data_IF_991114130288
#
_entry.id   IF_991114130288
#
_cell.length_a   1.000
_cell.length_b   1.000
_cell.length_c   1.000
_cell.angle_alpha   90.00
_cell.angle_beta   90.00
_cell.angle_gamma   90.00
#
_symmetry.space_group_name_H-M   'P 1'
#
loop_
_entity.id
_entity.type
_entity.pdbx_description
1 polymer ?
#
# COMPACT_ATOMS: atom_id res chain seq x y z
N UNK A 1 62.79 21.04 -25.99
CA UNK A 1 61.16 21.74 -25.33
C UNK A 1 60.07 21.24 -26.14
N UNK A 2 60.01 19.68 -26.44
CA UNK A 2 58.76 19.71 -27.11
C UNK A 2 58.73 17.93 -26.29
N UNK A 3 59.44 17.54 -25.45
CA UNK A 3 58.41 16.30 -25.27
C UNK A 3 57.87 16.60 -23.60
N UNK A 4 58.04 17.57 -22.80
CA UNK A 4 57.20 17.24 -21.74
C UNK A 4 55.77 17.89 -22.17
N UNK A 5 55.48 18.48 -23.07
CA UNK A 5 54.09 18.89 -23.62
C UNK A 5 53.75 18.15 -24.10
N UNK A 6 53.91 16.75 -24.50
CA UNK A 6 52.62 15.40 -24.52
C UNK A 6 53.21 14.25 -23.19
N UNK A 7 53.31 14.32 -22.59
CA UNK A 7 53.13 13.99 -21.24
C UNK A 7 51.85 14.64 -20.65
N UNK A 8 51.56 15.78 -20.51
CA UNK A 8 50.23 16.21 -19.98
C UNK A 8 49.00 15.97 -20.11
N UNK A 9 48.98 15.75 -21.69
CA UNK A 9 47.87 15.36 -22.13
C UNK A 9 47.49 14.12 -22.21
N UNK A 10 47.83 13.17 -21.64
CA UNK A 10 47.87 11.73 -21.80
C UNK A 10 46.86 11.26 -20.03
N UNK A 11 47.56 12.19 -19.49
CA UNK A 11 46.94 11.85 -17.81
C UNK A 11 45.68 12.61 -17.76
N UNK A 12 44.76 13.56 -18.74
CA UNK A 12 43.72 14.01 -18.57
C UNK A 12 42.65 12.65 -18.70
N UNK A 13 42.69 11.78 -19.84
CA UNK A 13 42.01 11.00 -20.35
C UNK A 13 41.69 9.77 -19.67
N UNK A 14 42.10 9.41 -18.56
CA UNK A 14 42.16 8.17 -17.69
C UNK A 14 41.58 8.72 -16.68
N UNK A 15 41.01 9.47 -15.87
CA UNK A 15 40.05 10.06 -14.91
C UNK A 15 38.63 10.07 -15.08
N UNK A 16 37.67 9.23 -16.43
CA UNK A 16 36.65 9.36 -16.80
C UNK A 16 36.18 8.21 -16.81
N UNK A 17 36.63 7.04 -16.69
CA UNK A 17 35.85 5.72 -16.81
C UNK A 17 35.72 5.08 -15.17
N UNK A 18 36.06 5.95 -14.22
CA UNK A 18 35.43 5.56 -12.83
C UNK A 18 34.54 6.20 -12.28
N UNK A 19 33.33 6.77 -13.03
CA UNK A 19 31.88 6.94 -12.54
C UNK A 19 31.47 6.40 -11.47
N UNK A 20 31.59 5.64 -10.11
CA UNK A 20 30.72 4.71 -9.64
C UNK A 20 29.29 5.13 -10.49
N UNK A 21 28.74 3.72 -11.05
CA UNK A 21 26.91 3.80 -11.35
C UNK A 21 25.99 3.97 -10.44
N UNK A 22 26.00 5.24 -9.58
CA UNK A 22 24.93 5.20 -9.10
C UNK A 22 23.57 4.39 -9.30
N UNK A 23 23.79 3.45 -8.36
CA UNK A 23 22.68 2.21 -8.21
C UNK A 23 21.15 3.63 -7.80
N UNK A 24 21.05 3.78 -8.73
CA UNK A 24 19.54 4.53 -8.88
C UNK A 24 18.59 3.73 -7.36
N UNK A 25 18.25 3.84 -6.42
CA UNK A 25 17.68 2.89 -5.80
C UNK A 25 16.55 3.36 -6.57
N UNK A 26 15.95 1.94 -7.08
CA UNK A 26 14.61 1.42 -7.57
C UNK A 26 13.58 1.98 -6.29
N UNK A 27 13.01 2.74 -6.61
CA UNK A 27 11.52 3.18 -6.30
C UNK A 27 10.54 2.08 -6.26
N UNK A 28 9.97 1.71 -5.47
CA UNK A 28 8.51 1.04 -5.51
C UNK A 28 6.97 1.56 -5.01
N UNK A 29 6.20 2.00 -6.29
CA UNK A 29 5.19 2.91 -6.18
C UNK A 29 3.94 1.59 -5.39
N UNK A 30 2.78 1.68 -4.48
CA UNK A 30 1.68 0.93 -4.40
C UNK A 30 0.78 2.20 -3.94
N UNK A 31 -0.73 1.16 -4.00
CA UNK A 31 -1.63 2.15 -4.01
C UNK A 31 -2.91 1.13 -3.02
N UNK A 32 -4.01 1.62 -2.70
CA UNK A 32 -4.96 0.63 -2.50
C UNK A 32 -5.38 1.01 -1.09
N UNK A 33 -6.31 -0.17 -0.17
CA UNK A 33 -6.80 -0.31 0.89
C UNK A 33 -6.28 0.47 2.11
N UNK A 34 -6.89 1.34 2.65
CA UNK A 34 -6.73 2.32 3.29
C UNK A 34 -6.02 1.58 5.14
N UNK A 35 -6.96 0.41 5.14
CA UNK A 35 -6.61 -0.04 6.40
C UNK A 35 -5.74 -0.64 6.83
N UNK A 36 -4.36 -1.37 5.95
CA UNK A 36 -3.30 -1.63 6.36
C UNK A 36 -2.03 -0.45 6.15
N UNK A 37 -2.65 0.49 6.05
CA UNK A 37 -1.54 2.17 5.05
C UNK A 37 -0.87 2.30 6.52
N UNK A 38 -1.39 2.38 7.82
CA UNK A 38 -0.50 2.86 8.97
C UNK A 38 0.49 1.90 9.50
N UNK A 39 0.65 0.36 9.31
CA UNK A 39 1.47 -0.48 9.02
C UNK A 39 2.46 -0.28 8.42
N UNK A 40 1.43 -0.20 7.18
CA UNK A 40 2.28 -0.18 6.04
C UNK A 40 4.05 0.96 5.88
N UNK A 41 3.43 1.91 6.56
CA UNK A 41 3.95 3.11 6.54
C UNK A 41 5.22 2.85 7.22
N UNK A 42 4.97 2.00 8.63
CA UNK A 42 5.52 1.86 9.12
C UNK A 42 7.10 1.02 8.80
N UNK A 43 6.53 -0.26 7.77
CA UNK A 43 7.30 -1.40 7.57
C UNK A 43 8.12 -0.56 6.27
N UNK A 44 7.65 -0.01 5.75
CA UNK A 44 8.13 1.13 4.53
C UNK A 44 9.56 1.24 4.86
N UNK A 45 9.38 2.56 6.08
CA UNK A 45 10.22 3.15 6.38
C UNK A 45 11.40 2.38 7.37
N UNK A 46 10.81 1.11 7.99
CA UNK A 46 12.47 0.50 8.81
C UNK A 46 12.77 -0.25 7.42
N UNK A 47 12.13 -1.08 6.66
CA UNK A 47 12.63 -1.16 5.20
C UNK A 47 13.87 -0.69 4.68
N UNK A 48 13.62 0.58 4.24
CA UNK A 48 14.54 1.45 3.88
C UNK A 48 15.43 2.27 4.83
N UNK A 49 15.47 1.76 6.25
CA UNK A 49 16.25 1.94 7.33
C UNK A 49 17.47 0.98 6.74
N UNK A 50 16.88 -0.52 6.66
CA UNK A 50 17.32 -1.79 6.60
C UNK A 50 18.10 -1.74 5.32
N UNK A 51 18.64 -1.11 4.64
CA UNK A 51 18.98 -0.86 3.01
C UNK A 51 18.55 -1.37 2.07
N UNK A 52 16.58 -1.67 2.02
CA UNK A 52 15.69 -2.13 1.12
C UNK A 52 15.83 -0.33 0.19
N UNK A 53 15.04 -1.09 -0.97
CA UNK A 53 14.35 0.18 -1.48
C UNK A 53 13.72 1.32 -1.01
N UNK A 54 13.15 2.38 -1.36
CA UNK A 54 12.14 3.40 -0.72
C UNK A 54 10.69 3.20 -1.38
N UNK A 55 9.90 2.71 -0.64
CA UNK A 55 8.39 2.29 -1.51
C UNK A 55 7.29 3.73 -0.54
N UNK A 56 7.02 3.67 -1.57
CA UNK A 56 5.72 4.89 -1.27
C UNK A 56 4.54 4.14 -1.47
N UNK A 57 3.26 4.50 -0.28
CA UNK A 57 1.81 3.49 -0.85
C UNK A 57 1.02 4.90 -0.53
N UNK A 58 -0.06 5.01 -1.18
CA UNK A 58 -0.83 5.97 -1.61
C UNK A 58 -2.71 5.15 -0.77
N UNK A 59 -3.34 5.69 -0.36
CA UNK A 59 -4.47 5.20 0.34
C UNK A 59 -5.18 5.79 -0.61
N UNK A 60 -6.02 4.89 -1.21
CA UNK A 60 -6.61 5.35 -2.32
C UNK A 60 -8.21 4.70 -2.17
N UNK A 61 -8.03 3.82 -1.44
CA UNK A 61 -9.13 2.51 -1.30
C UNK A 61 -9.08 1.34 -2.24
N UNK A 62 -9.99 0.06 -1.59
CA UNK A 62 -9.26 -0.94 -2.33
C UNK A 62 -9.52 -1.29 -4.22
N UNK A 63 -10.26 -0.36 -4.35
CA UNK A 63 -11.03 -0.53 -5.54
C UNK A 63 -9.93 0.25 -6.89
N UNK A 64 -9.52 1.39 -6.47
CA UNK A 64 -8.88 2.60 -6.87
C UNK A 64 -7.59 1.73 -6.72
N UNK A 65 -7.19 1.03 -6.15
CA UNK A 65 -5.78 0.13 -6.30
C UNK A 65 -5.60 -0.59 -6.84
N UNK A 66 -6.91 -1.79 -7.28
CA UNK A 66 -7.05 -2.78 -7.96
C UNK A 66 -6.94 -2.20 -9.55
N UNK A 67 -7.48 -0.85 -9.65
CA UNK A 67 -7.61 -0.50 -10.83
C UNK A 67 -6.33 -0.06 -11.19
N UNK A 68 -5.28 0.87 -10.51
CA UNK A 68 -4.08 1.34 -10.77
C UNK A 68 -3.08 0.13 -10.92
N UNK A 69 -2.89 -1.23 -10.40
CA UNK A 69 -2.21 -2.14 -10.55
C UNK A 69 -2.89 -3.29 -12.27
N UNK A 70 -4.22 -2.58 -12.36
CA UNK A 70 -4.57 -3.28 -13.72
C UNK A 70 -3.63 -2.33 -14.55
N UNK A 71 -3.73 -1.71 -14.44
CA UNK A 71 -3.67 0.08 -15.57
C UNK A 71 -2.04 -0.03 -15.86
N UNK A 72 -1.50 -0.68 -15.06
CA UNK A 72 0.14 -1.15 -14.38
C UNK A 72 1.14 0.09 -14.16
N UNK A 73 0.08 1.38 -13.22
CA UNK A 73 0.39 3.13 -12.80
C UNK A 73 0.85 2.36 -11.56
N UNK A 74 1.27 1.27 -11.12
CA UNK A 74 1.59 0.83 -9.80
C UNK A 74 2.27 -0.87 -9.63
N UNK A 75 3.16 -0.32 -8.87
CA UNK A 75 4.26 -2.03 -8.82
C UNK A 75 3.13 -3.04 -7.94
N UNK A 76 2.24 -2.47 -7.15
CA UNK A 76 1.67 -2.96 -6.19
C UNK A 76 0.51 -2.43 -5.63
N UNK A 77 -0.37 -3.48 -5.58
CA UNK A 77 -1.82 -2.70 -5.03
C UNK A 77 -2.06 -3.32 -3.52
N UNK A 78 -2.88 -3.11 -2.57
CA UNK A 78 -2.86 -3.81 -1.85
C UNK A 78 -4.87 -3.73 -1.23
N UNK A 79 -5.37 -4.57 -1.02
CA UNK A 79 -7.28 -5.12 -0.89
C UNK A 79 -7.76 -5.66 -0.05
N UNK A 80 -9.04 -4.99 0.44
CA UNK A 80 -9.11 -5.83 1.87
C UNK A 80 -9.88 -7.17 1.00
N UNK A 81 -10.62 -7.35 -0.04
CA UNK A 81 -10.63 -8.33 -0.63
C UNK A 81 -9.81 -9.09 -1.69
N UNK A 82 -10.06 -10.24 -1.93
CA UNK A 82 -9.22 -10.70 -3.20
C UNK A 82 -9.42 -10.33 -4.32
N UNK A 83 -8.71 -10.36 -5.54
CA UNK A 83 -9.64 -9.93 -6.67
C UNK A 83 -10.42 -10.65 -7.20
N UNK A 84 -11.40 -10.58 -8.30
CA UNK A 84 -12.43 -11.69 -8.93
C UNK A 84 -11.77 -11.89 -10.47
N UNK A 85 -11.88 -12.85 -10.35
CA UNK A 85 -11.37 -13.62 -11.86
C UNK A 85 -11.60 -12.87 -12.76
N UNK A 86 -12.60 -11.71 -13.47
CA UNK A 86 -12.97 -11.14 -14.57
C UNK A 86 -11.68 -9.90 -14.38
N UNK A 87 -11.49 -9.42 -12.95
CA UNK A 87 -10.30 -8.61 -12.97
C UNK A 87 -8.89 -9.14 -13.22
N UNK A 88 -8.89 -10.54 -12.54
CA UNK A 88 -7.35 -11.32 -12.64
C UNK A 88 -7.01 -11.47 -14.17
N UNK A 89 -8.00 -11.82 -15.04
CA UNK A 89 -7.41 -11.59 -16.46
C UNK A 89 -7.39 -10.65 -16.94
N UNK A 90 -7.15 -9.16 -16.66
CA UNK A 90 -7.24 -7.99 -17.33
C UNK A 90 -5.71 -7.68 -16.70
N UNK A 91 -5.34 -8.31 -15.67
CA UNK A 91 -3.88 -8.00 -15.13
C UNK A 91 -2.78 -8.72 -16.95
N UNK A 92 -2.22 -8.41 -17.51
CA UNK A 92 -1.23 -8.71 -18.29
C UNK A 92 -0.11 -9.33 -17.61
N UNK A 93 0.01 -8.23 -16.72
CA UNK A 93 2.03 -9.20 -16.13
C UNK A 93 1.78 -10.22 -15.61
N UNK A 94 0.47 -10.85 -15.06
CA UNK A 94 0.13 -11.77 -14.03
C UNK A 94 0.14 -11.22 -12.55
N UNK A 95 -0.44 -11.75 -11.83
CA UNK A 95 -0.93 -11.65 -10.40
C UNK A 95 -0.54 -12.72 -9.48
N UNK A 96 -0.35 -12.57 -8.35
CA UNK A 96 -0.23 -13.07 -7.27
C UNK A 96 -0.39 -12.18 -6.06
N UNK A 97 -1.28 -12.60 -4.95
CA UNK A 97 -2.43 -12.15 -3.88
C UNK A 97 -1.76 -13.11 -3.13
N UNK A 98 -1.18 -11.91 -1.93
CA UNK A 98 -0.47 -12.83 -0.65
C UNK A 98 -1.38 -11.81 0.95
N UNK A 99 -2.05 -12.87 1.69
CA UNK A 99 -2.25 -12.50 2.89
C UNK A 99 -1.26 -11.39 3.31
N UNK A 100 -1.78 -10.52 4.20
CA UNK A 100 -0.33 -9.66 4.81
C UNK A 100 -0.89 -9.18 6.22
N UNK A 101 -2.00 -9.30 6.04
CA UNK A 101 -2.85 -8.12 7.20
C UNK A 101 -3.98 -8.46 7.97
N UNK A 102 -3.82 -9.06 8.70
CA UNK A 102 -5.39 -9.13 9.70
C UNK A 102 -5.90 -8.23 11.06
N UNK A 103 -7.28 -8.18 10.54
CA UNK A 103 -7.68 -7.26 11.55
C UNK A 103 -9.47 -7.29 11.80
N UNK A 104 -9.60 -7.12 13.28
CA UNK A 104 -11.15 -7.06 13.62
C UNK A 104 -12.11 -5.83 13.38
N UNK A 105 -13.18 -6.11 12.59
CA UNK A 105 -14.86 -4.65 12.69
C UNK A 105 -15.09 -4.84 14.10
N UNK A 106 -15.19 -3.61 14.54
CA UNK A 106 -15.90 -3.52 15.98
C UNK A 106 -16.82 -2.03 15.53
N UNK A 107 -18.15 -2.10 15.94
CA UNK A 107 -19.39 -1.09 16.00
C UNK A 107 -18.72 -0.10 17.11
N UNK A 108 -18.39 0.79 16.83
CA UNK A 108 -18.21 2.19 17.84
C UNK A 108 -19.22 2.69 17.94
N UNK A 109 -20.00 3.06 19.10
CA UNK A 109 -21.33 4.01 19.84
C UNK A 109 -20.83 4.58 20.38
N UNK A 110 -22.22 5.97 20.68
CA UNK A 110 -21.69 6.79 21.80
C UNK A 110 -23.18 7.38 22.32
N UNK A 111 -23.24 6.15 23.52
CA UNK A 111 -24.69 6.41 23.93
C UNK A 111 -24.49 5.48 25.17
N UNK A 112 -25.34 5.67 26.01
CA UNK A 112 -25.63 5.75 27.51
C UNK A 112 -26.08 4.39 27.81
N UNK A 113 -25.24 3.66 27.57
CA UNK A 113 -26.27 1.77 27.64
C UNK A 113 -25.35 1.33 26.84
N UNK A 114 -25.47 -0.20 27.75
CA UNK A 114 -24.42 -1.13 27.65
C UNK A 114 -25.13 -2.17 26.30
N UNK A 115 -24.79 -1.88 25.36
CA UNK A 115 -25.52 -2.44 24.17
C UNK A 115 -24.84 -3.71 23.72
N UNK A 116 -25.59 -4.85 23.20
CA UNK A 116 -25.20 -6.03 23.43
C UNK A 116 -26.38 -6.42 22.18
N UNK A 117 -26.19 -6.31 21.08
CA UNK A 117 -26.32 -6.94 19.53
C UNK A 117 -26.15 -8.48 19.33
N UNK A 118 -27.27 -9.26 19.45
CA UNK A 118 -26.83 -10.42 18.25
C UNK A 118 -26.66 -9.81 17.28
N UNK A 119 -25.72 -10.93 15.97
CA UNK A 119 -25.50 -11.00 14.65
C UNK A 119 -26.52 -10.66 13.89
N UNK A 120 -27.78 -10.68 13.85
CA UNK A 120 -28.92 -10.62 13.24
C UNK A 120 -29.44 -9.05 13.78
N UNK A 121 -29.34 -8.70 15.00
CA UNK A 121 -29.64 -7.57 15.10
C UNK A 121 -28.84 -6.68 14.38
N UNK A 122 -27.61 -7.20 14.55
CA UNK A 122 -26.69 -5.79 13.65
C UNK A 122 -26.71 -5.48 12.42
N UNK A 123 -26.96 -6.73 12.05
CA UNK A 123 -27.73 -6.66 10.61
C UNK A 123 -28.96 -5.72 10.19
N UNK A 124 -29.73 -6.16 11.18
CA UNK A 124 -30.72 -5.06 10.88
C UNK A 124 -31.05 -3.59 11.17
N UNK A 125 -29.96 -2.95 12.18
CA UNK A 125 -29.40 -1.90 12.65
C UNK A 125 -28.60 -1.36 11.05
N UNK A 126 -27.83 -2.17 10.56
CA UNK A 126 -27.17 -1.75 9.05
C UNK A 126 -27.97 -1.81 7.92
N UNK A 127 -29.22 -2.34 7.60
CA UNK A 127 -30.38 -2.34 6.76
C UNK A 127 -30.87 -1.24 7.03
N UNK A 128 -31.03 -0.74 8.17
CA UNK A 128 -32.19 0.50 8.94
C UNK A 128 -33.45 -0.28 9.07
N UNK A 129 -33.63 -1.24 8.96
CA UNK A 129 -35.05 -2.29 9.76
C UNK A 129 -35.21 -1.70 11.61
N UNK A 130 -34.09 -1.66 12.26
CA UNK A 130 -33.93 -1.35 13.54
C UNK A 130 -33.83 0.28 13.26
N UNK A 131 -35.02 0.85 13.98
CA UNK A 131 -34.18 2.33 13.58
C UNK A 131 -34.70 3.27 14.97
N UNK A 132 -34.72 2.68 15.93
CA UNK A 132 -34.59 3.29 17.49
C UNK A 132 -33.71 2.26 18.38
N UNK A 133 -33.00 2.48 18.96
CA UNK A 133 -32.04 2.31 19.84
C UNK A 133 -32.65 0.86 20.65
N UNK A 134 -34.26 1.58 21.49
CA UNK A 134 -35.10 1.05 22.47
C UNK A 134 -35.44 -0.42 21.74
N UNK A 135 -35.48 -0.51 20.24
CA UNK A 135 -35.56 -2.24 19.86
C UNK A 135 -34.68 -3.37 20.60
N UNK A 136 -33.47 -2.80 20.94
CA UNK A 136 -32.33 -3.50 21.11
C UNK A 136 -31.53 -3.61 22.60
N UNK A 137 -32.87 -2.50 23.22
CA UNK A 137 -33.00 -2.44 24.77
C UNK A 137 -31.81 -1.87 25.38
N UNK A 138 -31.99 -0.77 24.54
CA UNK A 138 -30.99 0.68 24.88
C UNK A 138 -32.22 1.90 25.15
N UNK A 139 -32.60 1.68 26.93
CA UNK A 139 -33.78 2.95 27.40
C UNK A 139 -33.26 3.88 28.16
N UNK A 140 -32.67 4.98 27.53
CA UNK A 140 -32.31 6.25 27.94
C UNK A 140 -32.93 7.04 27.99
#
# INVERSE_FOLDING_TARGET
MSIFKKALIFSSAISLIFSPSAIASKRLNGAGASFPAKIYTRWFIDFAKSGGHKVNYQSVGSGSGRKAFIDETVNFAASDDPMKEADIKKVKRGLVQIPMVGGTIAFGYNYDCNLKLTQEQAVQVAMGIIKDWKEVGCNS
#
